data_IF_445719688493
#
_entry.id   IF_445719688493
#
_cell.length_a   1.000
_cell.length_b   1.000
_cell.length_c   1.000
_cell.angle_alpha   90.00
_cell.angle_beta   90.00
_cell.angle_gamma   90.00
#
_symmetry.space_group_name_H-M   'P 1'
#
loop_
_entity.id
_entity.type
_entity.pdbx_description
1 polymer ?
#
# COMPACT_ATOMS: atom_id res chain seq x y z
N UNK A 1 -2.33 -9.73 -10.01
CA UNK A 1 -2.49 -10.51 -9.08
C UNK A 1 -1.66 -9.69 -7.62
N UNK A 2 -1.57 -10.08 -6.60
CA UNK A 2 -1.00 -9.28 -5.40
C UNK A 2 0.09 -9.69 -4.49
N UNK A 3 1.27 -9.27 -4.39
CA UNK A 3 2.16 -9.92 -3.67
C UNK A 3 2.68 -8.81 -2.36
N UNK A 4 2.94 -9.62 -1.24
CA UNK A 4 3.96 -8.66 -0.49
C UNK A 4 5.20 -8.92 -0.87
N UNK A 5 5.90 -8.00 -0.42
CA UNK A 5 7.18 -7.98 -0.36
C UNK A 5 7.86 -8.40 1.38
N UNK A 6 8.59 -9.30 1.90
CA UNK A 6 8.93 -9.67 2.82
C UNK A 6 10.63 -9.50 3.00
N UNK A 7 11.21 -9.20 2.20
CA UNK A 7 12.02 -8.55 2.49
C UNK A 7 12.76 -7.09 3.24
N UNK A 8 12.05 -6.68 3.92
CA UNK A 8 11.66 -5.60 4.65
C UNK A 8 10.99 -5.50 6.05
N UNK A 9 11.44 -5.61 6.85
CA UNK A 9 10.17 -4.96 8.47
C UNK A 9 10.86 -3.74 8.74
N UNK A 10 10.27 -2.36 8.12
CA UNK A 10 10.07 -1.53 8.86
C UNK A 10 9.08 -1.33 10.02
N UNK A 11 9.24 -0.98 11.46
CA UNK A 11 8.99 -0.56 12.66
C UNK A 11 9.40 0.76 12.91
N UNK A 12 8.72 1.62 12.57
CA UNK A 12 9.08 2.76 13.14
C UNK A 12 8.29 3.56 14.28
N UNK A 13 9.05 4.14 15.14
CA UNK A 13 7.89 4.78 16.06
C UNK A 13 7.12 5.90 15.81
N UNK A 14 5.58 6.02 14.98
CA UNK A 14 5.29 7.19 15.18
C UNK A 14 4.67 7.32 15.68
N UNK A 15 4.96 8.05 17.07
CA UNK A 15 4.37 9.02 17.94
C UNK A 15 3.80 7.66 19.49
N UNK A 16 2.90 7.29 19.43
CA UNK A 16 2.24 6.76 20.63
C UNK A 16 1.99 5.06 20.24
N UNK A 17 2.12 4.65 19.16
CA UNK A 17 2.40 3.10 18.65
C UNK A 17 3.00 2.68 18.10
N UNK A 18 3.48 1.35 17.70
CA UNK A 18 4.24 0.38 17.16
C UNK A 18 3.64 0.40 16.12
N UNK A 19 4.14 1.31 14.65
CA UNK A 19 3.28 0.91 13.20
C UNK A 19 4.22 -0.30 12.37
N UNK A 20 3.83 -0.61 11.33
CA UNK A 20 4.29 -1.89 10.88
C UNK A 20 3.80 -1.64 9.47
N UNK A 21 4.65 -1.29 8.22
CA UNK A 21 4.86 -1.12 6.93
C UNK A 21 4.21 -2.45 6.03
N UNK A 22 3.41 -2.40 5.40
CA UNK A 22 3.48 -3.37 4.04
C UNK A 22 3.83 -3.16 2.64
N UNK A 23 4.28 -3.54 2.08
CA UNK A 23 4.93 -2.77 0.60
C UNK A 23 3.98 -4.04 -0.28
N UNK A 24 2.78 -3.44 -1.16
CA UNK A 24 2.31 -4.33 -1.92
C UNK A 24 2.79 -4.34 -3.19
N UNK A 25 3.01 -5.07 -4.38
CA UNK A 25 2.68 -4.77 -5.61
C UNK A 25 1.40 -5.58 -6.19
N UNK A 26 0.80 -4.79 -7.27
CA UNK A 26 -0.11 -5.16 -8.39
C UNK A 26 0.90 -5.47 -9.62
N UNK A 27 -0.01 -6.95 -10.14
CA UNK A 27 0.82 -7.16 -11.35
C UNK A 27 0.14 -8.15 -12.35
N UNK A 28 0.47 -8.14 -13.24
CA UNK A 28 -0.39 -9.39 -14.38
C UNK A 28 -0.18 -10.29 -13.78
N UNK A 29 -1.23 -11.61 -14.15
CA UNK A 29 -1.29 -12.69 -14.14
C UNK A 29 -0.20 -13.87 -13.71
N UNK A 30 0.62 -13.63 -15.12
CA UNK A 30 1.86 -14.52 -15.70
C UNK A 30 2.81 -13.79 -15.24
N UNK A 31 3.56 -12.72 -14.74
CA UNK A 31 4.82 -12.51 -13.91
C UNK A 31 5.88 -13.87 -13.06
N UNK A 32 7.15 -13.16 -13.28
CA UNK A 32 7.56 -14.23 -12.57
C UNK A 32 8.04 -13.97 -11.29
N UNK A 33 7.09 -14.50 -10.26
CA UNK A 33 7.81 -14.06 -8.96
C UNK A 33 8.78 -14.19 -7.79
N UNK A 34 10.05 -13.26 -7.78
CA UNK A 34 10.94 -13.30 -7.17
C UNK A 34 10.93 -13.85 -5.68
N UNK A 35 11.57 -14.40 -5.32
CA UNK A 35 11.69 -15.15 -3.73
C UNK A 35 11.52 -14.45 -2.36
N UNK A 36 12.11 -13.04 -2.84
CA UNK A 36 11.38 -12.27 -1.79
C UNK A 36 9.87 -11.79 -1.41
N UNK A 37 8.89 -11.65 -2.48
CA UNK A 37 7.98 -12.07 -3.01
C UNK A 37 7.07 -13.34 -2.44
N UNK A 38 5.83 -12.33 -1.53
CA UNK A 38 4.37 -14.07 -1.28
C UNK A 38 3.35 -13.35 -1.77
N UNK A 39 2.36 -14.39 -2.40
CA UNK A 39 1.06 -14.29 -3.08
C UNK A 39 0.64 -13.28 -1.24
N UNK A 40 -0.46 -12.32 -1.85
CA UNK A 40 -1.09 -11.45 -0.68
C UNK A 40 -2.31 -11.24 -0.84
N UNK A 41 -3.11 -10.97 0.04
CA UNK A 41 -4.50 -10.36 0.23
C UNK A 41 -4.10 -8.49 -0.32
N UNK A 42 -5.10 -8.01 -0.81
CA UNK A 42 -5.20 -6.62 -1.11
C UNK A 42 -5.15 -5.59 0.18
N UNK A 43 -5.24 -6.02 1.44
CA UNK A 43 -5.42 -5.22 2.22
C UNK A 43 -5.59 -4.27 2.14
N UNK A 44 -7.07 -3.69 1.81
CA UNK A 44 -7.66 -2.11 1.57
C UNK A 44 -8.39 -1.91 2.35
N UNK A 45 -8.51 -0.63 2.58
CA UNK A 45 -8.94 0.04 4.10
C UNK A 45 -10.94 0.14 3.83
N UNK A 46 -11.22 -0.32 4.74
CA UNK A 46 -12.74 0.02 4.33
C UNK A 46 -13.66 0.91 4.96
N UNK A 47 -14.21 2.10 3.78
CA UNK A 47 -14.52 2.89 3.89
C UNK A 47 -13.81 4.03 4.23
N UNK A 48 -12.78 4.05 3.27
CA UNK A 48 -11.25 5.20 3.19
C UNK A 48 -11.74 6.56 2.38
N UNK A 49 -11.50 7.34 3.80
CA UNK A 49 -11.17 8.98 3.09
C UNK A 49 -10.36 9.07 2.55
N UNK A 50 -10.38 9.44 0.79
CA UNK A 50 -8.85 9.36 -0.17
C UNK A 50 -9.08 10.67 -0.36
N UNK A 51 -7.05 10.84 -0.17
CA UNK A 51 -6.72 12.28 -1.06
C UNK A 51 -5.80 11.85 -2.50
N UNK A 52 -6.38 12.67 -3.27
CA UNK A 52 -5.45 12.18 -4.82
C UNK A 52 -4.71 13.41 -4.55
N UNK A 53 -2.82 12.82 -4.67
CA UNK A 53 -1.31 13.70 -4.61
C UNK A 53 -0.92 14.04 -5.88
N UNK A 54 -0.09 14.85 -5.86
CA UNK A 54 0.54 15.25 -7.57
C UNK A 54 1.17 14.21 -8.48
N UNK A 55 0.79 14.02 -9.86
CA UNK A 55 1.03 12.35 -10.39
C UNK A 55 2.16 13.49 -11.23
N UNK A 56 3.04 12.98 -11.82
CA UNK A 56 4.26 13.36 -12.83
C UNK A 56 4.08 12.10 -13.72
N UNK A 57 4.61 12.62 -14.79
CA UNK A 57 4.31 12.10 -16.42
C UNK A 57 6.03 12.25 -17.19
N UNK A 58 6.52 10.89 -17.42
CA UNK A 58 7.14 10.91 -18.47
C UNK A 58 7.70 10.60 -19.81
N UNK A 59 6.25 10.93 -20.17
CA UNK A 59 5.76 10.43 -21.55
C UNK A 59 5.66 8.83 -22.40
N UNK A 60 6.09 8.31 -21.44
CA UNK A 60 6.05 7.17 -20.89
C UNK A 60 5.07 6.21 -20.21
N UNK A 61 5.47 6.24 -19.25
CA UNK A 61 4.67 6.44 -18.07
C UNK A 61 4.31 7.68 -17.48
N UNK A 62 3.21 7.42 -16.87
CA UNK A 62 2.42 8.51 -15.95
C UNK A 62 2.22 7.68 -14.32
N UNK A 63 2.66 8.33 -13.47
CA UNK A 63 2.25 7.77 -11.93
C UNK A 63 1.74 8.78 -11.58
N UNK A 64 0.11 8.07 -10.89
CA UNK A 64 -0.29 8.37 -9.88
C UNK A 64 0.02 8.42 -8.80
N UNK A 65 -0.64 9.06 -7.95
CA UNK A 65 -0.38 9.36 -6.15
C UNK A 65 -1.69 9.05 -5.60
N UNK A 66 -2.35 8.40 -4.93
CA UNK A 66 -3.41 7.94 -4.03
C UNK A 66 -2.77 8.22 -2.53
N UNK A 67 -3.56 8.54 -1.73
CA UNK A 67 -3.61 8.02 0.12
C UNK A 67 -4.96 8.19 0.27
N UNK A 68 -5.42 6.28 1.02
CA UNK A 68 -6.69 6.49 1.43
C UNK A 68 -6.10 6.36 2.84
N UNK A 69 -6.89 6.99 3.73
CA UNK A 69 -6.62 6.67 5.50
C UNK A 69 -8.22 6.51 6.16
N UNK A 70 -8.34 5.59 7.66
CA UNK A 70 -9.32 5.39 8.31
C UNK A 70 -9.73 7.30 8.39
N UNK A 71 -11.23 7.15 8.46
CA UNK A 71 -11.91 7.88 9.29
C UNK A 71 -11.91 7.25 10.96
N UNK A 72 -11.34 8.32 11.66
CA UNK A 72 -11.14 7.58 13.43
C UNK A 72 -12.35 8.07 13.84
N UNK A 73 -13.70 8.96 13.42
CA UNK A 73 -14.53 8.92 13.86
C UNK A 73 -15.73 8.21 13.73
N UNK A 74 -15.60 7.26 13.17
CA UNK A 74 -16.19 6.26 13.01
C UNK A 74 -16.43 5.11 13.76
N UNK A 75 -15.26 4.61 14.27
CA UNK A 75 -14.99 4.09 15.38
C UNK A 75 -15.77 4.38 16.80
N UNK A 76 -15.69 5.38 16.81
CA UNK A 76 -16.41 5.50 18.31
C UNK A 76 -18.13 5.31 18.32
N UNK A 77 -18.92 4.97 17.52
CA UNK A 77 -20.17 4.69 17.38
C UNK A 77 -20.68 2.93 17.39
#
# INVERSE_FOLDING_TARGET
>A
MVYNYEGFTASHNFGRSRCIFDVLAYTDMDVTVPFTWTKSDPKLIANPQMVKLHSFDTKIHKVDTLVSYKNDEWDEQ
#
